data_IF_998003654048
#
_entry.id   IF_998003654048
#
_cell.length_a   1.000
_cell.length_b   1.000
_cell.length_c   1.000
_cell.angle_alpha   90.00
_cell.angle_beta   90.00
_cell.angle_gamma   90.00
#
_symmetry.space_group_name_H-M   'P 1'
#
loop_
_entity.id
_entity.type
_entity.pdbx_description
1 polymer ?
#
# COMPACT_ATOMS: atom_id res chain seq x y z
N UNK A 1 84.48 -24.59 -10.49
CA UNK A 1 83.52 -24.36 -11.61
C UNK A 1 82.25 -24.30 -10.36
N UNK A 2 82.03 -23.27 -9.78
CA UNK A 2 80.55 -23.47 -9.03
C UNK A 2 79.60 -22.51 -9.84
N UNK A 3 78.14 -23.80 -10.10
CA UNK A 3 77.25 -23.63 -10.31
C UNK A 3 75.92 -22.40 -9.75
N UNK A 4 75.59 -21.67 -9.69
CA UNK A 4 75.06 -20.48 -9.30
C UNK A 4 73.49 -20.90 -9.72
N UNK A 5 72.62 -21.64 -8.94
CA UNK A 5 71.15 -21.09 -8.92
C UNK A 5 70.53 -19.95 -8.90
N UNK A 6 69.49 -19.65 -9.77
CA UNK A 6 69.20 -18.15 -9.38
C UNK A 6 67.97 -18.90 -9.05
N UNK A 7 67.37 -19.01 -8.00
CA UNK A 7 66.10 -19.20 -7.94
C UNK A 7 64.91 -18.14 -8.10
N UNK A 8 64.15 -18.07 -9.33
CA UNK A 8 63.17 -16.80 -9.22
C UNK A 8 62.05 -17.20 -8.76
N UNK A 9 61.40 -16.61 -7.57
CA UNK A 9 60.50 -16.39 -6.77
C UNK A 9 59.06 -15.62 -7.63
N UNK A 10 58.67 -16.38 -7.97
CA UNK A 10 57.30 -15.77 -8.60
C UNK A 10 55.98 -15.71 -8.19
N UNK A 11 56.58 -14.13 -7.47
CA UNK A 11 55.17 -13.61 -6.13
C UNK A 11 53.65 -13.79 -7.36
N UNK A 12 52.64 -14.96 -7.13
CA UNK A 12 51.52 -14.73 -7.90
C UNK A 12 51.26 -13.64 -6.54
N UNK A 13 50.90 -12.81 -7.17
CA UNK A 13 49.65 -11.36 -6.46
C UNK A 13 48.30 -11.51 -6.83
N UNK A 14 47.42 -12.76 -6.11
CA UNK A 14 46.13 -13.21 -6.58
C UNK A 14 45.32 -11.43 -6.08
N UNK A 15 45.53 -10.85 -7.37
CA UNK A 15 44.57 -9.48 -6.73
C UNK A 15 43.17 -10.17 -6.85
N UNK A 16 42.66 -10.34 -5.20
CA UNK A 16 41.34 -10.15 -4.73
C UNK A 16 40.78 -9.38 -5.71
N UNK A 17 39.80 -9.19 -6.59
CA UNK A 17 39.04 -8.52 -7.53
C UNK A 17 37.92 -8.71 -6.36
N UNK A 18 37.70 -7.86 -5.44
CA UNK A 18 36.63 -7.43 -4.40
C UNK A 18 35.35 -7.10 -5.09
N UNK A 19 34.47 -7.93 -6.09
CA UNK A 19 33.73 -7.66 -6.65
C UNK A 19 32.64 -6.87 -5.43
N UNK A 20 32.77 -5.41 -5.36
CA UNK A 20 32.16 -4.61 -4.40
C UNK A 20 30.75 -4.68 -4.79
N UNK A 21 29.58 -5.22 -4.40
CA UNK A 21 28.31 -5.39 -4.02
C UNK A 21 27.89 -3.93 -4.09
N UNK A 22 27.43 -3.74 -5.31
CA UNK A 22 26.84 -2.27 -4.65
C UNK A 22 25.73 -2.19 -4.03
N UNK A 23 25.64 -1.56 -2.75
CA UNK A 23 25.27 -2.00 -1.78
C UNK A 23 23.97 -0.88 -1.95
N UNK A 24 22.89 -1.29 -2.14
CA UNK A 24 21.11 -0.85 -2.76
C UNK A 24 21.18 0.69 -1.62
N UNK A 25 21.30 1.28 -1.71
CA UNK A 25 20.86 2.72 -1.34
C UNK A 25 19.30 2.27 -0.34
N UNK A 26 18.17 2.33 -1.33
CA UNK A 26 17.21 2.09 -0.66
C UNK A 26 16.10 0.39 -0.75
N UNK A 27 15.82 0.25 0.44
CA UNK A 27 15.10 -1.22 0.64
C UNK A 27 13.60 -0.30 0.76
N UNK A 28 12.58 -1.15 0.05
CA UNK A 28 11.41 -0.74 0.26
C UNK A 28 10.73 -2.18 1.08
N UNK A 29 10.26 -2.05 1.92
CA UNK A 29 9.55 -3.11 2.23
C UNK A 29 7.82 -3.02 2.61
N UNK A 30 6.94 -3.38 1.69
CA UNK A 30 5.54 -3.53 2.42
C UNK A 30 4.90 -4.85 2.47
N UNK A 31 3.99 -4.50 3.22
CA UNK A 31 3.11 -6.00 3.26
C UNK A 31 2.01 -6.02 1.69
N UNK A 32 1.91 -5.55 0.68
CA UNK A 32 1.48 -6.04 -0.33
C UNK A 32 1.20 -7.05 -1.30
N UNK A 33 0.53 -7.64 -1.52
CA UNK A 33 0.35 -8.88 -2.21
C UNK A 33 0.88 -8.83 -3.97
N UNK A 34 1.60 -9.87 -4.35
CA UNK A 34 1.65 -9.86 -5.60
C UNK A 34 0.23 -9.61 -6.68
N UNK A 35 -0.69 -10.56 -6.18
CA UNK A 35 -1.83 -10.83 -7.01
C UNK A 35 -2.81 -9.26 -6.89
N UNK A 36 -2.57 -8.19 -6.04
CA UNK A 36 -3.17 -6.93 -5.68
C UNK A 36 -2.97 -5.93 -6.76
N UNK A 37 -3.24 -5.32 -7.92
CA UNK A 37 -2.90 -4.29 -8.90
C UNK A 37 -2.88 -2.84 -8.02
N UNK A 38 -2.72 -2.55 -6.82
CA UNK A 38 -3.04 -1.69 -6.00
C UNK A 38 -1.05 -1.51 -6.20
N UNK A 39 -0.64 -2.56 -5.29
CA UNK A 39 0.82 -2.75 -5.37
C UNK A 39 1.65 -2.92 -6.22
N UNK A 40 1.09 -3.68 -7.57
CA UNK A 40 2.22 -3.20 -8.61
C UNK A 40 1.95 -1.99 -9.22
N UNK A 41 1.12 -0.79 -9.07
CA UNK A 41 0.69 0.83 -9.19
C UNK A 41 2.16 1.54 -8.42
N UNK A 42 2.34 1.07 -6.83
CA UNK A 42 2.81 1.62 -6.27
C UNK A 42 4.29 1.30 -6.28
N UNK A 43 4.67 0.06 -6.38
CA UNK A 43 6.19 0.03 -7.16
C UNK A 43 6.48 0.47 -8.26
N UNK A 44 5.45 0.78 -9.62
CA UNK A 44 5.98 1.28 -10.83
C UNK A 44 6.25 2.56 -10.20
N UNK A 45 5.54 3.53 -9.01
CA UNK A 45 6.19 4.50 -8.43
C UNK A 45 7.36 4.48 -7.75
N UNK A 46 7.74 3.22 -7.29
CA UNK A 46 9.32 3.29 -6.50
C UNK A 46 10.35 3.10 -7.96
N UNK A 47 9.66 2.15 -9.03
CA UNK A 47 10.95 1.78 -9.97
C UNK A 47 11.55 3.84 -10.99
N UNK A 48 10.24 4.10 -11.09
CA UNK A 48 10.46 5.15 -11.58
C UNK A 48 11.00 6.38 -10.59
N UNK A 49 10.86 6.56 -9.53
CA UNK A 49 11.56 7.62 -8.79
C UNK A 49 13.11 6.95 -8.67
N UNK A 50 13.59 5.96 -8.12
CA UNK A 50 15.09 5.24 -8.40
C UNK A 50 15.35 5.52 -9.74
N UNK A 51 14.95 5.65 -10.71
CA UNK A 51 15.27 5.84 -12.17
C UNK A 51 15.47 7.10 -11.96
N UNK A 52 14.78 7.84 -12.18
CA UNK A 52 14.66 9.51 -12.12
C UNK A 52 15.55 10.24 -11.31
N UNK A 53 15.93 9.69 -9.95
CA UNK A 53 16.85 9.89 -8.98
C UNK A 53 18.21 9.69 -9.22
N UNK A 54 18.59 8.59 -9.97
CA UNK A 54 19.88 7.22 -9.97
C UNK A 54 20.19 7.08 -8.77
N UNK A 55 19.40 6.47 -7.91
CA UNK A 55 19.40 5.66 -6.87
C UNK A 55 19.05 4.12 -7.05
N UNK A 56 19.78 2.97 -6.46
CA UNK A 56 19.34 1.60 -6.12
C UNK A 56 18.73 1.62 -5.37
N UNK A 57 16.95 0.56 -5.66
CA UNK A 57 16.38 0.70 -4.85
C UNK A 57 16.11 -0.95 -5.16
N UNK A 58 15.26 -1.52 -3.88
CA UNK A 58 15.25 -3.24 -4.09
C UNK A 58 13.67 -2.87 -3.40
N UNK A 59 12.83 -3.57 -3.84
CA UNK A 59 10.78 -3.73 -3.47
C UNK A 59 11.24 -5.07 -2.59
N UNK A 60 10.58 -5.34 -1.92
CA UNK A 60 9.92 -6.55 -0.90
C UNK A 60 9.09 -6.40 -0.26
N UNK A 61 8.63 -8.24 -0.40
CA UNK A 61 6.90 -7.62 0.26
C UNK A 61 7.08 -9.08 0.77
N UNK A 62 6.04 -9.44 1.93
CA UNK A 62 5.84 -10.72 2.15
C UNK A 62 5.06 -11.73 0.72
N UNK A 63 4.48 -13.29 0.81
CA UNK A 63 3.66 -13.90 -0.40
C UNK A 63 2.38 -13.65 0.46
N UNK A 64 1.96 -13.29 1.34
CA UNK A 64 0.61 -13.16 1.79
C UNK A 64 0.92 -11.79 2.70
N UNK A 65 -0.47 -11.35 3.60
CA UNK A 65 -0.48 -10.65 4.17
C UNK A 65 -0.11 -11.51 5.67
N UNK A 66 1.32 -10.83 5.82
CA UNK A 66 1.83 -11.93 7.23
C UNK A 66 2.54 -10.87 8.15
N UNK A 67 2.42 -10.34 9.13
CA UNK A 67 3.47 -9.42 9.79
C UNK A 67 5.04 -10.15 10.82
N UNK A 68 4.81 -11.18 11.06
CA UNK A 68 5.87 -12.22 10.96
C UNK A 68 7.14 -12.23 10.11
N UNK A 69 6.57 -12.21 8.85
CA UNK A 69 7.47 -12.68 7.49
C UNK A 69 7.62 -11.31 6.92
N UNK A 70 6.96 -10.07 7.22
CA UNK A 70 7.14 -8.83 6.83
C UNK A 70 8.09 -8.18 8.21
N UNK A 71 8.45 -8.29 9.15
CA UNK A 71 9.19 -8.23 10.47
C UNK A 71 10.61 -8.72 9.92
N UNK A 72 10.67 -10.02 9.53
CA UNK A 72 11.34 -10.41 8.84
C UNK A 72 12.81 -9.63 7.60
N UNK A 73 11.35 -9.07 6.97
CA UNK A 73 11.70 -8.50 5.78
C UNK A 73 12.40 -7.03 6.48
N UNK A 74 11.57 -6.33 7.17
CA UNK A 74 12.68 -5.33 8.18
C UNK A 74 14.04 -5.33 8.60
N UNK A 75 14.12 -6.89 8.99
CA UNK A 75 15.22 -7.14 9.59
C UNK A 75 16.59 -7.49 9.02
N UNK A 76 15.86 -7.45 7.80
CA UNK A 76 16.83 -8.60 6.73
C UNK A 76 17.00 -6.99 5.98
N UNK A 77 16.41 -6.02 5.43
CA UNK A 77 16.80 -4.59 4.93
C UNK A 77 18.11 -4.03 5.85
N UNK A 78 17.50 -4.33 7.51
CA UNK A 78 18.80 -3.43 8.39
C UNK A 78 19.71 -3.81 8.21
N UNK A 79 19.97 -5.58 8.15
CA UNK A 79 21.12 -6.38 8.25
C UNK A 79 22.10 -5.75 6.72
N UNK A 80 21.56 -5.41 5.63
CA UNK A 80 22.33 -4.69 4.08
C UNK A 80 22.81 -3.45 4.65
N UNK A 81 22.84 -2.41 5.53
CA UNK A 81 22.82 -1.07 5.88
C UNK A 81 22.23 -0.65 4.87
N UNK A 82 21.22 -0.42 4.35
CA UNK A 82 20.93 0.83 3.25
C UNK A 82 21.17 2.23 3.53
N UNK A 83 20.80 3.38 3.15
CA UNK A 83 20.90 4.50 3.19
C UNK A 83 19.65 5.34 3.72
N UNK A 84 18.95 4.07 3.47
CA UNK A 84 17.10 4.64 4.18
C UNK A 84 16.45 3.31 3.67
N UNK A 85 15.11 3.30 4.49
CA UNK A 85 14.50 2.19 4.75
C UNK A 85 12.80 2.61 4.15
N UNK A 86 12.19 2.00 3.21
CA UNK A 86 10.44 2.80 3.20
C UNK A 86 9.88 1.55 3.70
N UNK A 87 8.77 1.99 4.55
CA UNK A 87 7.67 0.63 5.00
C UNK A 87 6.42 0.83 4.71
N UNK A 88 5.83 -0.02 4.46
CA UNK A 88 3.87 0.19 5.31
C UNK A 88 3.96 -0.36 6.93
N UNK A 89 3.01 -0.03 7.19
CA UNK A 89 3.15 0.03 8.84
C UNK A 89 1.68 -0.66 9.32
N UNK A 90 1.45 -1.38 8.63
CA UNK A 90 -0.25 -1.98 8.82
C UNK A 90 -0.78 -2.31 10.66
N UNK A 91 0.47 -2.78 11.16
CA UNK A 91 0.48 -2.96 12.20
C UNK A 91 1.90 -2.62 12.93
N UNK A 92 1.45 -1.69 14.08
CA UNK A 92 2.66 -0.90 14.24
C UNK A 92 3.47 -1.67 15.86
N UNK A 93 2.15 -2.84 16.37
CA UNK A 93 2.75 -3.37 17.48
C UNK A 93 3.32 -4.73 17.03
N UNK A 94 3.30 -5.37 15.85
CA UNK A 94 3.40 -6.15 15.09
C UNK A 94 5.01 -5.82 15.03
N UNK A 95 5.13 -4.94 14.12
CA UNK A 95 6.50 -4.12 13.43
C UNK A 95 7.44 -3.06 14.17
N UNK A 96 6.63 -3.01 15.58
CA UNK A 96 7.84 -1.45 16.17
C UNK A 96 9.11 -1.47 15.99
N UNK A 97 9.05 -3.22 16.77
CA UNK A 97 10.63 -3.87 17.27
C UNK A 97 11.37 -3.74 16.23
N UNK A 98 11.59 -4.20 14.87
CA UNK A 98 12.27 -3.74 13.59
C UNK A 98 12.19 -2.74 13.39
N UNK A 99 10.87 -2.00 13.28
CA UNK A 99 11.54 -0.60 13.02
C UNK A 99 12.37 0.52 13.73
N UNK A 100 11.93 0.46 15.31
CA UNK A 100 13.29 0.69 16.11
C UNK A 100 14.06 0.36 15.84
N UNK A 101 15.01 -0.72 15.93
CA UNK A 101 16.11 -1.54 15.11
C UNK A 101 17.02 -0.89 14.01
N UNK A 102 16.04 -0.57 12.97
CA UNK A 102 16.46 0.09 11.48
C UNK A 102 17.16 1.64 12.55
N UNK A 103 15.80 2.34 13.08
CA UNK A 103 16.41 3.48 13.39
C UNK A 103 17.60 3.73 14.56
N UNK A 104 17.44 2.70 15.57
CA UNK A 104 18.82 2.64 16.33
C UNK A 104 20.37 2.30 15.89
N UNK A 105 20.00 1.46 14.67
CA UNK A 105 21.54 1.33 13.71
C UNK A 105 21.49 2.48 12.66
N UNK A 106 20.74 3.61 13.17
CA UNK A 106 21.30 5.01 12.20
C UNK A 106 20.61 5.10 11.21
N UNK A 107 19.96 4.20 10.80
CA UNK A 107 18.95 3.90 9.34
C UNK A 107 17.84 4.73 9.05
N UNK A 108 17.59 5.35 8.48
CA UNK A 108 16.18 6.88 8.58
C UNK A 108 15.13 5.84 7.90
N UNK A 109 13.83 6.05 8.45
CA UNK A 109 12.47 5.30 7.78
C UNK A 109 11.67 6.47 7.68
N UNK A 110 10.95 5.99 6.69
CA UNK A 110 9.85 6.88 5.73
C UNK A 110 9.05 5.75 5.63
N UNK A 111 7.85 5.90 6.65
CA UNK A 111 6.84 4.67 6.48
C UNK A 111 5.50 5.67 5.08
N UNK A 112 5.32 4.89 4.60
CA UNK A 112 3.42 4.97 3.17
C UNK A 112 2.86 4.19 3.61
N UNK A 113 1.38 4.58 3.11
CA UNK A 113 0.50 4.14 2.59
C UNK A 113 -0.56 3.57 4.03
N UNK A 114 0.12 2.88 4.84
CA UNK A 114 -0.16 2.56 6.41
C UNK A 114 0.70 2.89 7.26
N UNK A 115 -0.23 3.58 8.69
CA UNK A 115 0.42 4.22 9.57
C UNK A 115 0.78 5.23 9.70
N UNK A 116 -0.35 6.23 8.97
CA UNK A 116 -0.73 7.58 9.50
C UNK A 116 -0.32 7.90 11.21
N UNK A 117 -0.72 7.06 11.77
CA UNK A 117 -1.39 7.54 13.29
C UNK A 117 -0.71 6.93 14.37
N UNK A 118 0.38 5.66 13.44
CA UNK A 118 1.22 5.68 14.54
C UNK A 118 2.69 5.59 14.38
N UNK A 119 2.88 6.28 12.78
CA UNK A 119 4.51 6.63 12.38
C UNK A 119 5.75 7.40 12.98
N UNK A 120 5.18 8.33 14.39
CA UNK A 120 5.83 9.42 14.79
C UNK A 120 5.95 8.55 16.06
N UNK A 121 5.20 7.83 16.80
CA UNK A 121 5.66 6.92 18.21
C UNK A 121 6.32 6.02 17.87
N UNK A 122 6.58 5.79 16.81
CA UNK A 122 7.68 4.82 16.41
C UNK A 122 9.31 5.62 15.94
N UNK A 123 9.40 7.12 16.18
CA UNK A 123 10.32 7.54 15.81
C UNK A 123 10.92 8.01 14.20
N UNK A 124 9.56 7.81 13.75
CA UNK A 124 10.21 7.70 12.14
C UNK A 124 9.44 9.43 12.00
N UNK A 125 10.51 10.13 10.78
CA UNK A 125 9.83 11.16 10.37
C UNK A 125 8.76 12.06 9.85
N UNK A 126 8.39 11.03 8.32
CA UNK A 126 7.40 11.06 7.74
C UNK A 126 6.80 9.81 7.31
N UNK A 127 5.31 10.47 7.31
CA UNK A 127 4.50 9.52 6.02
C UNK A 127 3.91 10.01 4.96
N UNK A 128 3.98 9.06 3.94
CA UNK A 128 3.60 9.35 2.99
C UNK A 128 2.42 8.26 2.72
N UNK A 129 0.96 9.27 2.56
CA UNK A 129 -0.41 8.29 1.99
C UNK A 129 -1.58 9.44 2.26
N UNK A 130 -2.27 8.64 2.91
CA UNK A 130 -3.70 9.80 3.26
C UNK A 130 -3.74 9.31 5.16
N UNK A 131 -4.39 10.00 5.64
CA UNK A 131 -5.21 9.89 6.83
C UNK A 131 -6.25 8.50 6.83
N UNK A 132 -6.25 7.31 6.95
CA UNK A 132 -7.36 6.21 6.75
C UNK A 132 -8.45 6.83 7.45
N UNK A 133 -8.58 7.30 8.83
CA UNK A 133 -10.20 7.38 9.75
C UNK A 133 -10.68 8.43 8.18
N UNK A 134 -10.27 9.47 8.25
CA UNK A 134 -11.02 10.94 7.35
C UNK A 134 -11.18 10.47 5.86
N UNK A 135 -10.48 9.27 5.47
CA UNK A 135 -10.76 8.93 3.94
C UNK A 135 -12.37 8.62 4.05
N UNK A 136 -12.05 7.25 5.80
CA UNK A 136 -13.72 6.78 5.38
C UNK A 136 -14.58 7.54 6.09
N UNK A 137 -14.53 8.29 6.54
CA UNK A 137 -15.84 9.84 6.60
C UNK A 137 -15.96 9.70 5.54
N UNK A 138 -15.36 10.59 4.56
CA UNK A 138 -15.60 11.04 3.58
C UNK A 138 -16.21 10.09 2.74
N UNK A 139 -15.76 9.06 2.23
CA UNK A 139 -16.57 7.47 1.95
C UNK A 139 -17.56 7.78 2.35
N UNK A 140 -18.15 7.61 3.91
CA UNK A 140 -19.51 7.60 4.39
C UNK A 140 -20.50 8.82 4.30
N UNK A 141 -20.19 10.11 4.12
CA UNK A 141 -20.45 10.78 4.09
C UNK A 141 -20.95 10.59 2.77
N UNK A 142 -20.59 10.43 1.57
CA UNK A 142 -21.36 10.81 -0.12
C UNK A 142 -22.20 9.19 -0.19
N UNK A 143 -21.97 8.16 0.53
CA UNK A 143 -23.08 7.30 0.61
C UNK A 143 -24.07 7.74 1.19
N UNK A 144 -24.12 8.31 2.51
CA UNK A 144 -25.23 8.97 2.96
C UNK A 144 -25.84 9.71 2.38
N UNK A 145 -25.35 11.04 1.26
CA UNK A 145 -26.03 11.59 0.51
C UNK A 145 -26.76 11.15 -0.75
N UNK A 146 -26.01 9.94 -1.15
CA UNK A 146 -26.39 8.99 -2.06
C UNK A 146 -28.03 8.68 -1.63
N UNK A 147 -28.16 8.67 -0.16
CA UNK A 147 -29.42 7.80 0.34
C UNK A 147 -29.06 6.62 0.64
N UNK A 148 -28.27 6.35 0.94
CA UNK A 148 -27.79 5.39 1.94
C UNK A 148 -28.57 5.17 3.76
N UNK A 149 -29.06 3.96 4.07
CA UNK A 149 -29.78 3.74 5.05
C UNK A 149 -29.19 2.95 5.97
N UNK A 150 -28.88 1.72 5.27
CA UNK A 150 -27.66 0.39 6.53
C UNK A 150 -26.73 0.01 5.39
N UNK A 151 -25.27 0.18 6.16
CA UNK A 151 -24.43 -0.21 5.06
C UNK A 151 -23.63 -1.80 5.92
N UNK A 152 -23.04 -2.34 5.08
CA UNK A 152 -21.73 -2.91 5.19
C UNK A 152 -20.32 -2.63 4.93
N UNK A 153 -19.44 -2.75 5.68
CA UNK A 153 -18.36 -2.42 5.23
C UNK A 153 -17.56 -3.49 5.44
N UNK A 154 -16.74 -4.27 4.33
CA UNK A 154 -15.92 -5.39 4.08
C UNK A 154 -14.59 -5.14 4.26
N UNK A 155 -14.10 -5.67 5.13
CA UNK A 155 -12.87 -5.47 5.73
C UNK A 155 -11.49 -7.33 5.50
N UNK A 156 -11.18 -7.48 4.50
CA UNK A 156 -10.13 -7.86 3.45
C UNK A 156 -8.73 -8.91 4.12
N UNK A 157 -8.74 -7.59 4.98
CA UNK A 157 -7.48 -8.07 5.73
C UNK A 157 -7.48 -7.57 7.00
N UNK A 158 -7.99 -8.46 8.41
CA UNK A 158 -8.47 -8.23 9.50
C UNK A 158 -6.65 -8.51 10.11
N UNK A 159 -6.82 -7.35 11.03
CA UNK A 159 -5.49 -7.50 11.32
C UNK A 159 -4.74 -5.93 11.00
N UNK A 160 -5.27 -5.91 9.92
CA UNK A 160 -4.53 -4.31 9.12
C UNK A 160 -5.35 -2.97 10.03
N UNK A 161 -4.88 -2.21 11.04
CA UNK A 161 -5.19 -0.91 11.61
C UNK A 161 -5.97 -0.11 10.67
N UNK A 162 -5.11 0.26 9.18
CA UNK A 162 -5.46 1.03 8.23
C UNK A 162 -6.58 0.68 7.90
N UNK A 163 -6.99 -0.62 8.17
CA UNK A 163 -8.32 -1.00 7.22
C UNK A 163 -9.53 -0.89 8.17
N UNK A 164 -9.06 -1.31 9.22
CA UNK A 164 -9.96 -0.74 10.67
C UNK A 164 -10.62 0.77 10.77
N UNK A 165 -9.19 1.58 10.44
CA UNK A 165 -9.41 2.91 10.89
C UNK A 165 -10.84 3.56 9.12
N UNK A 166 -10.51 2.83 8.55
CA UNK A 166 -11.47 3.06 7.02
C UNK A 166 -12.79 2.71 7.10
N UNK A 167 -12.86 1.95 8.14
CA UNK A 167 -14.55 1.29 8.41
C UNK A 167 -14.92 2.48 9.55
N UNK A 168 -14.04 2.34 10.11
CA UNK A 168 -14.54 3.40 11.32
C UNK A 168 -14.87 4.45 11.42
N UNK A 169 -13.80 5.24 10.27
CA UNK A 169 -14.26 6.62 9.53
C UNK A 169 -15.64 6.58 8.88
N UNK A 170 -16.31 5.49 8.17
CA UNK A 170 -16.90 5.40 7.08
C UNK A 170 -18.73 5.27 7.83
N UNK A 171 -18.22 4.56 9.37
CA UNK A 171 -19.47 4.38 10.57
C UNK A 171 -19.67 5.95 10.71
N UNK A 172 -18.42 6.91 11.46
CA UNK A 172 -18.63 8.11 11.58
C UNK A 172 -19.50 8.79 10.60
N UNK A 173 -19.03 8.75 8.94
CA UNK A 173 -19.81 9.56 8.04
C UNK A 173 -20.72 9.52 7.53
N UNK A 174 -21.55 7.75 7.36
CA UNK A 174 -22.24 7.53 6.72
C UNK A 174 -23.41 7.94 8.21
N UNK A 175 -22.93 8.11 9.70
CA UNK A 175 -24.13 8.11 10.20
C UNK A 175 -25.41 7.43 10.78
N UNK A 176 -25.44 6.14 10.14
CA UNK A 176 -26.63 5.25 10.12
C UNK A 176 -25.76 3.81 10.68
N UNK A 177 -26.68 3.06 10.55
CA UNK A 177 -26.27 1.60 10.85
C UNK A 177 -25.26 1.10 9.59
N UNK A 178 -23.97 0.45 10.53
CA UNK A 178 -22.72 0.14 9.74
C UNK A 178 -22.45 -0.99 10.18
N UNK A 179 -23.02 -2.72 9.45
CA UNK A 179 -21.89 -3.72 10.22
C UNK A 179 -20.53 -3.78 9.24
N UNK A 180 -19.86 -4.49 10.20
CA UNK A 180 -18.57 -4.62 9.46
C UNK A 180 -18.38 -6.20 9.46
N UNK A 181 -17.59 -6.80 8.41
CA UNK A 181 -17.49 -8.46 8.27
C UNK A 181 -15.95 -8.46 8.01
N UNK A 182 -15.37 -8.92 8.61
CA UNK A 182 -13.85 -9.16 8.38
C UNK A 182 -13.59 -10.88 7.31
N UNK A 183 -12.93 -10.51 5.87
CA UNK A 183 -12.98 -11.84 5.29
C UNK A 183 -11.28 -12.21 4.91
N UNK A 184 -11.21 -13.24 4.14
CA UNK A 184 -10.25 -13.50 3.94
C UNK A 184 -9.53 -12.29 2.58
N UNK A 185 -8.27 -12.55 2.15
CA UNK A 185 -7.82 -12.01 0.64
C UNK A 185 -8.44 -12.78 -0.26
N UNK A 186 -9.39 -13.88 0.00
CA UNK A 186 -9.67 -14.75 -0.97
C UNK A 186 -10.95 -14.09 -1.88
N UNK A 187 -10.84 -13.55 -3.22
CA UNK A 187 -12.49 -13.25 -4.33
C UNK A 187 -13.56 -13.90 -3.95
N UNK A 188 -13.03 -15.28 -4.33
CA UNK A 188 -14.67 -15.80 -4.17
C UNK A 188 -15.14 -16.25 -2.67
N UNK A 189 -14.20 -16.05 -1.52
CA UNK A 189 -14.63 -15.98 0.19
C UNK A 189 -15.17 -14.86 0.46
N UNK A 190 -14.77 -13.76 -0.33
CA UNK A 190 -15.28 -12.28 0.12
C UNK A 190 -16.40 -11.88 -1.19
N UNK A 191 -16.94 -12.85 -2.10
CA UNK A 191 -18.04 -12.81 -2.82
C UNK A 191 -19.23 -13.51 -1.98
N UNK A 192 -18.70 -14.91 -1.86
CA UNK A 192 -20.02 -15.98 -1.41
C UNK A 192 -19.98 -14.76 0.79
N UNK A 193 -19.22 -14.50 1.43
CA UNK A 193 -19.55 -13.15 2.44
C UNK A 193 -20.75 -12.06 1.99
N UNK A 194 -20.44 -11.31 1.08
CA UNK A 194 -21.26 -10.72 0.70
C UNK A 194 -22.55 -10.94 0.12
N UNK A 195 -22.61 -12.00 -0.96
CA UNK A 195 -24.13 -12.39 -1.02
C UNK A 195 -24.95 -13.14 -0.33
N UNK A 196 -23.77 -13.81 0.94
CA UNK A 196 -25.19 -14.26 1.98
C UNK A 196 -25.80 -13.23 3.02
N UNK A 197 -24.59 -11.79 2.87
CA UNK A 197 -25.27 -10.67 3.70
C UNK A 197 -26.24 -10.20 2.69
N UNK A 198 -26.05 -9.77 1.57
CA UNK A 198 -27.47 -9.66 0.41
C UNK A 198 -28.85 -10.53 0.41
N UNK A 199 -28.07 -11.71 0.71
CA UNK A 199 -29.26 -13.09 0.75
C UNK A 199 -30.19 -12.36 1.99
N UNK A 200 -29.81 -12.07 3.46
CA UNK A 200 -30.26 -12.24 4.70
C UNK A 200 -30.67 -10.75 5.02
N UNK A 201 -30.29 -10.12 3.79
CA UNK A 201 -31.17 -8.59 3.75
C UNK A 201 -31.05 -7.37 4.79
N UNK A 202 -31.57 -6.11 3.68
CA UNK A 202 -31.70 -5.26 4.72
C UNK A 202 -30.39 -4.22 4.69
N UNK A 203 -29.49 -4.73 3.63
CA UNK A 203 -28.42 -3.53 3.31
C UNK A 203 -28.58 -3.17 2.24
N UNK A 204 -28.71 -1.57 1.97
CA UNK A 204 -28.25 -0.63 0.65
C UNK A 204 -27.64 0.10 0.20
N UNK A 205 -26.04 -0.45 1.09
CA UNK A 205 -25.13 -0.08 0.78
C UNK A 205 -23.88 -0.66 1.52
N UNK A 206 -22.76 -0.73 0.62
CA UNK A 206 -21.42 -1.52 0.82
C UNK A 206 -20.55 -0.69 0.52
N UNK A 207 -19.61 -0.62 1.39
CA UNK A 207 -18.40 -0.43 1.22
C UNK A 207 -16.84 -1.51 1.15
N UNK A 208 -16.09 -1.13 0.24
CA UNK A 208 -15.39 -2.15 0.02
C UNK A 208 -13.79 -1.55 0.42
N UNK A 209 -13.04 -2.11 0.80
CA UNK A 209 -11.28 -1.76 1.25
C UNK A 209 -10.55 -2.10 0.37
N UNK A 210 -10.67 -2.19 -0.38
CA UNK A 210 -9.59 -2.99 -1.73
C UNK A 210 -10.57 -2.99 -3.18
N UNK A 211 -9.93 -2.35 -4.68
CA UNK A 211 -10.94 -2.11 -5.49
C UNK A 211 -10.94 -4.02 -6.12
N UNK A 212 -9.78 -4.24 -6.32
CA UNK A 212 -9.16 -5.74 -7.34
C UNK A 212 -9.60 -6.67 -5.76
N UNK A 213 -9.33 -6.95 -4.89
CA UNK A 213 -9.53 -7.83 -4.12
C UNK A 213 -10.97 -8.10 -3.66
N UNK A 214 -11.61 -7.02 -2.81
CA UNK A 214 -12.51 -7.16 -2.32
C UNK A 214 -13.99 -6.07 -2.83
N UNK A 215 -13.34 -5.03 -3.93
CA UNK A 215 -14.41 -4.32 -4.76
C UNK A 215 -15.09 -4.86 -6.06
N UNK A 216 -14.48 -5.41 -6.48
CA UNK A 216 -14.60 -6.53 -7.87
C UNK A 216 -15.62 -7.89 -7.65
N UNK A 217 -15.00 -8.13 -6.45
CA UNK A 217 -15.98 -9.73 -5.96
C UNK A 217 -17.56 -9.02 -5.56
N UNK A 218 -17.47 -8.39 -4.70
CA UNK A 218 -18.81 -7.09 -4.59
C UNK A 218 -19.59 -6.79 -5.17
N UNK A 219 -19.12 -6.17 -6.47
CA UNK A 219 -19.79 -5.83 -7.42
C UNK A 219 -20.46 -7.37 -8.47
N UNK A 220 -19.76 -7.85 -8.34
CA UNK A 220 -20.05 -9.31 -8.91
C UNK A 220 -20.99 -10.13 -7.90
N UNK A 221 -21.33 -9.93 -6.73
CA UNK A 221 -22.50 -10.33 -5.76
C UNK A 221 -23.40 -9.73 -5.59
N UNK A 222 -23.68 -8.59 -5.94
CA UNK A 222 -24.40 -7.03 -5.99
C UNK A 222 -25.32 -7.79 -7.64
N UNK A 223 -24.37 -8.08 -9.41
CA UNK A 223 -25.35 -8.15 -9.84
C UNK A 223 -26.11 -9.82 -9.91
N UNK A 224 -24.83 -10.44 -9.32
CA UNK A 224 -25.70 -12.21 -9.48
C UNK A 224 -26.89 -11.90 -8.37
N UNK A 225 -27.26 -10.94 -7.42
CA UNK A 225 -28.62 -10.91 -6.71
C UNK A 225 -29.66 -10.14 -7.32
N UNK A 226 -29.30 -9.55 -8.59
CA UNK A 226 -30.47 -8.91 -9.44
C UNK A 226 -30.23 -7.65 -8.64
N UNK A 227 -29.19 -6.96 -7.50
CA UNK A 227 -29.69 -5.74 -6.84
C UNK A 227 -28.74 -4.55 -7.49
N UNK A 228 -28.57 -4.42 -8.42
CA UNK A 228 -27.71 -3.63 -9.08
C UNK A 228 -28.34 -2.30 -9.16
N UNK A 229 -27.88 -1.20 -8.93
CA UNK A 229 -29.15 0.10 -8.06
C UNK A 229 -29.97 0.02 -7.31
N UNK A 230 -30.19 -1.18 -6.45
CA UNK A 230 -30.85 -0.89 -5.45
C UNK A 230 -29.56 -0.77 -4.35
N UNK A 231 -28.38 -1.71 -4.63
CA UNK A 231 -27.37 -1.80 -3.73
C UNK A 231 -26.69 -0.95 -4.44
N UNK A 232 -25.54 0.47 -3.33
CA UNK A 232 -24.92 1.31 -3.63
C UNK A 232 -23.86 0.55 -3.39
N UNK A 233 -22.60 0.83 -4.50
CA UNK A 233 -21.57 0.54 -3.72
C UNK A 233 -20.27 1.11 -3.89
N UNK A 234 -19.56 1.29 -2.63
CA UNK A 234 -18.08 2.32 -3.16
C UNK A 234 -16.86 1.33 -2.80
N UNK A 235 -15.73 1.63 -3.17
CA UNK A 235 -14.61 0.93 -2.82
C UNK A 235 -13.57 1.94 -2.49
N UNK A 236 -12.51 1.69 -1.34
CA UNK A 236 -11.18 2.14 -1.23
C UNK A 236 -10.07 1.56 -2.90
N UNK A 237 -9.16 2.62 -3.64
CA UNK A 237 -8.43 2.18 -4.07
C UNK A 237 -9.08 2.31 -5.73
N UNK A 238 -8.11 1.60 -6.95
CA UNK A 238 -8.94 1.92 -8.25
C UNK A 238 -8.40 0.18 -9.06
N UNK A 239 -8.94 -0.17 -9.69
CA UNK A 239 -8.40 -1.26 -10.57
C UNK A 239 -8.95 -0.85 -11.79
N UNK A 240 -8.73 -1.25 -13.27
CA UNK A 240 -9.37 -1.49 -14.63
C UNK A 240 -10.74 -1.65 -14.65
N UNK A 241 -11.25 -2.51 -14.40
CA UNK A 241 -12.72 -2.83 -14.24
C UNK A 241 -13.74 -1.84 -13.14
N UNK A 242 -12.98 -1.92 -11.70
CA UNK A 242 -14.08 -1.18 -11.36
C UNK A 242 -14.11 0.46 -11.85
N UNK A 243 -13.10 1.15 -11.91
CA UNK A 243 -12.66 2.43 -13.08
C UNK A 243 -13.88 2.43 -14.07
N UNK A 244 -13.81 1.27 -14.85
CA UNK A 244 -14.84 0.76 -16.23
C UNK A 244 -16.53 0.95 -15.28
N UNK A 245 -16.91 0.52 -14.07
CA UNK A 245 -17.90 -0.20 -13.45
C UNK A 245 -18.32 1.47 -13.17
N UNK A 246 -17.79 2.10 -12.58
CA UNK A 246 -17.87 3.74 -12.23
C UNK A 246 -18.15 4.77 -13.31
N UNK A 247 -17.36 4.82 -14.35
CA UNK A 247 -18.14 4.99 -15.13
C UNK A 247 -19.34 4.70 -16.04
N UNK A 248 -19.83 3.64 -15.97
CA UNK A 248 -21.28 3.32 -16.24
C UNK A 248 -21.98 3.46 -15.15
N UNK A 249 -21.92 4.03 -13.97
CA UNK A 249 -22.48 4.44 -13.49
C UNK A 249 -22.95 3.00 -12.11
N UNK A 250 -21.95 2.00 -12.06
CA UNK A 250 -22.38 0.74 -11.22
C UNK A 250 -21.69 0.80 -9.98
N UNK A 251 -21.34 1.67 -9.48
CA UNK A 251 -20.05 2.28 -8.44
C UNK A 251 -20.63 3.76 -7.84
N UNK A 252 -20.93 4.23 -7.24
CA UNK A 252 -20.76 5.39 -6.27
C UNK A 252 -19.65 6.13 -6.38
N UNK A 253 -18.68 5.59 -5.90
CA UNK A 253 -17.02 5.99 -5.98
C UNK A 253 -15.94 4.95 -5.99
N UNK A 254 -15.47 5.64 -5.83
CA UNK A 254 -13.60 4.72 -5.56
C UNK A 254 -12.74 6.35 -5.08
N UNK A 255 -12.44 5.51 -3.62
CA UNK A 255 -10.92 6.20 -2.92
C UNK A 255 -9.94 6.56 -3.73
N UNK A 256 -9.61 7.14 -4.15
CA UNK A 256 -8.01 7.46 -5.19
C UNK A 256 -7.19 7.65 -4.24
N UNK A 257 -6.20 7.09 -3.11
CA UNK A 257 -4.89 7.25 -2.50
C UNK A 257 -3.84 8.14 -3.15
N UNK A 258 -3.81 7.17 -4.51
CA UNK A 258 -2.61 7.86 -5.15
C UNK A 258 -1.22 7.13 -5.24
N UNK A 259 -1.65 6.26 -4.95
CA UNK A 259 -0.81 5.11 -4.87
C UNK A 259 0.78 4.88 -5.59
N UNK A 260 0.93 5.02 -6.81
CA UNK A 260 1.89 5.71 -7.50
C UNK A 260 2.48 6.55 -6.62
N UNK A 261 2.06 8.22 -5.82
CA UNK A 261 2.63 8.83 -5.25
C UNK A 261 3.59 8.20 -4.04
N UNK A 262 2.50 7.26 -3.55
CA UNK A 262 2.72 6.61 -2.19
C UNK A 262 4.27 5.97 -2.41
N UNK A 263 4.57 5.06 -3.75
CA UNK A 263 6.11 4.78 -4.31
C UNK A 263 6.89 5.98 -4.36
N UNK A 264 6.45 6.61 -5.30
CA UNK A 264 7.22 7.59 -6.04
C UNK A 264 8.00 8.70 -4.95
N UNK A 265 7.02 9.32 -4.14
CA UNK A 265 7.46 10.20 -3.29
C UNK A 265 8.27 9.99 -1.82
N UNK A 266 8.66 8.79 -1.26
CA UNK A 266 9.47 8.45 -0.29
C UNK A 266 10.72 8.21 -0.95
N UNK A 267 11.50 7.87 -2.01
CA UNK A 267 12.21 7.60 -3.19
C UNK A 267 13.06 9.15 -3.10
N UNK A 268 12.12 9.86 -3.52
CA UNK A 268 12.19 11.04 -3.93
C UNK A 268 13.19 12.16 -2.61
N UNK A 269 12.16 12.06 -1.38
CA UNK A 269 12.59 12.55 -0.26
C UNK A 269 14.02 11.81 -0.07
N UNK A 270 14.03 10.55 0.16
CA UNK A 270 15.16 9.88 0.55
C UNK A 270 16.76 10.57 -0.01
N UNK A 271 16.41 10.97 -2.26
CA UNK A 271 17.06 11.23 -2.86
C UNK A 271 17.84 12.77 -1.93
N UNK A 272 16.79 13.57 -1.61
CA UNK A 272 17.23 14.77 -1.37
C UNK A 272 17.45 14.79 0.01
N UNK A 273 17.24 13.79 1.14
CA UNK A 273 18.21 13.73 2.58
C UNK A 273 19.59 12.92 1.85
N UNK A 274 20.19 11.78 0.89
CA UNK A 274 21.07 11.38 0.78
C UNK A 274 22.11 12.24 0.33
N UNK A 275 21.70 13.33 -0.50
CA UNK A 275 22.38 14.02 -1.33
C UNK A 275 22.50 15.59 -0.15
N UNK A 276 21.99 16.08 0.43
CA UNK A 276 21.90 17.51 1.20
C UNK A 276 21.60 17.36 2.87
N UNK A 277 21.06 16.21 3.20
CA UNK A 277 20.55 15.80 4.61
C UNK A 277 19.34 16.22 4.74
N UNK A 278 18.63 17.28 3.40
CA UNK A 278 17.50 17.55 3.75
C UNK A 278 16.17 16.17 3.88
N UNK A 279 14.89 16.73 5.07
CA UNK A 279 14.16 15.49 4.81
C UNK A 279 12.30 16.49 5.60
N UNK A 280 11.24 16.24 4.86
CA UNK A 280 10.15 17.05 5.31
C UNK A 280 10.07 16.10 6.41
N UNK A 281 8.58 16.98 7.39
CA UNK A 281 8.33 15.99 8.84
C UNK A 281 6.89 15.90 8.56
N UNK A 282 5.93 15.04 9.28
CA UNK A 282 4.39 15.03 9.38
C UNK A 282 4.40 13.76 7.81
N UNK A 283 2.94 13.87 7.66
CA UNK A 283 2.22 13.38 6.59
C UNK A 283 2.45 14.14 5.22
N UNK A 284 2.79 13.87 4.57
CA UNK A 284 3.11 13.89 3.08
C UNK A 284 1.56 13.32 2.53
N UNK A 285 0.63 14.37 2.26
CA UNK A 285 -0.83 13.79 1.52
C UNK A 285 -0.91 13.09 0.29
N UNK A 286 -1.24 12.27 -0.10
CA UNK A 286 -1.56 11.24 -1.49
C UNK A 286 -3.02 11.37 -1.86
N UNK A 287 -4.04 11.78 -0.56
CA UNK A 287 -5.43 11.62 -0.80
C UNK A 287 -6.09 12.15 0.54
N UNK A 288 -7.27 11.61 1.02
CA UNK A 288 -8.17 10.63 -0.12
C UNK A 288 -8.56 11.73 -1.65
N UNK A 289 -8.37 11.13 -2.92
CA UNK A 289 -9.36 11.97 -3.69
C UNK A 289 -10.61 10.87 -3.82
N UNK A 290 -11.51 11.48 -5.08
CA UNK A 290 -12.74 10.74 -4.89
C UNK A 290 -12.54 10.85 -6.51
N UNK A 291 -13.26 9.43 -7.09
CA UNK A 291 -13.26 9.30 -8.55
C UNK A 291 -14.88 8.39 -8.49
N UNK A 292 -15.84 9.51 -9.12
CA UNK A 292 -17.03 9.32 -9.86
C UNK A 292 -17.49 8.86 -10.57
N UNK A 293 -19.00 8.26 -11.00
CA UNK A 293 -19.28 8.43 -12.56
C UNK A 293 -18.96 9.44 -13.55
N UNK A 294 -18.65 10.79 -12.56
CA UNK A 294 -18.56 11.90 -13.96
C UNK A 294 -17.31 12.25 -13.92
N UNK A 295 -16.25 11.73 -13.25
CA UNK A 295 -14.89 12.39 -13.82
C UNK A 295 -14.36 10.84 -13.71
N UNK A 296 -14.71 9.44 -13.89
CA UNK A 296 -13.89 8.27 -13.69
C UNK A 296 -12.69 7.89 -15.38
N UNK A 297 -13.97 8.33 -16.26
CA UNK A 297 -13.42 7.96 -17.69
C UNK A 297 -11.78 9.27 -18.34
N UNK A 298 -11.44 10.57 -17.06
CA UNK A 298 -10.35 10.76 -16.76
C UNK A 298 -9.50 10.35 -16.01
N UNK A 299 -9.78 9.41 -15.75
CA UNK A 299 -8.61 8.20 -14.85
C UNK A 299 -8.17 7.04 -15.46
N UNK A 300 -9.32 6.46 -16.34
CA UNK A 300 -9.09 5.52 -16.85
C UNK A 300 -7.81 5.12 -17.91
N UNK A 301 -7.30 6.25 -18.81
CA UNK A 301 -6.12 6.42 -19.74
C UNK A 301 -4.87 6.44 -18.60
N UNK A 302 -4.70 7.25 -17.56
CA UNK A 302 -3.75 7.04 -16.46
C UNK A 302 -3.55 5.96 -15.78
N UNK A 303 -4.90 5.17 -15.70
CA UNK A 303 -4.55 3.61 -14.67
C UNK A 303 -3.78 2.45 -15.11
N UNK A 304 -4.73 2.49 -17.06
CA UNK A 304 -3.62 1.65 -18.14
C UNK A 304 -2.64 1.89 -18.57
N UNK A 305 -2.02 3.30 -17.50
CA UNK A 305 -0.54 3.21 -18.17
C UNK A 305 0.39 2.66 -16.64
N UNK A 306 -0.46 2.55 -15.47
CA UNK A 306 0.35 2.11 -14.55
C UNK A 306 1.03 3.55 -13.21
N UNK A 307 -0.34 4.80 -13.40
CA UNK A 307 0.20 5.89 -12.90
C UNK A 307 -1.17 6.23 -11.86
N UNK A 308 -2.13 5.30 -11.93
CA UNK A 308 -2.84 4.95 -11.37
C UNK A 308 -3.69 4.02 -10.35
#
# INVERSE_FOLDING_TARGET
MKKIYLSIIVFLTWAMMSVAAFAVDIIVVSHGQANDPFWSVAKNGVDSACKDMNISCKYVAPGTFDMVEMAKLIDNAVSQNPKGIVITLPDAAALGKSVKAAIAAGIPVISMNSGSDDYASLGISVHVGQTEFEAGVGGGQKMKAAGGKKALCVNHEVGNVALDRRCAGFKKGFGGSVDIIGTSNDPTEIQKAVAAKLSAGGYDTILTLGAGLSGEPALAAIEAAGKLGEVRLGTFDMSPNMLKAAAAGKVEFLIDQQQYLQGYLPIVIFAQYIRWGTMPAGVVMTGPGFVTPGNASSVIKWAAQGYR
#
